data_IF_418896594333
#
_entry.id   IF_418896594333
#
_cell.length_a   1.000
_cell.length_b   1.000
_cell.length_c   1.000
_cell.angle_alpha   90.00
_cell.angle_beta   90.00
_cell.angle_gamma   90.00
#
_symmetry.space_group_name_H-M   'P 1'
#
loop_
_entity.id
_entity.type
_entity.pdbx_description
1 polymer ?
#
# COMPACT_ATOMS: atom_id res chain seq x y z
N UNK A 1 -26.13 -21.14 -12.76
CA UNK A 1 -26.38 -20.71 -14.09
C UNK A 1 -24.84 -19.63 -14.00
N UNK A 2 -23.76 -20.00 -14.34
CA UNK A 2 -22.41 -19.92 -13.90
C UNK A 2 -22.06 -18.74 -13.71
N UNK A 3 -21.65 -17.70 -12.55
CA UNK A 3 -21.21 -16.65 -12.52
C UNK A 3 -19.76 -16.07 -13.41
N UNK A 4 -19.29 -17.49 -14.20
CA UNK A 4 -17.92 -16.93 -14.80
C UNK A 4 -17.78 -16.26 -15.95
N UNK A 5 -19.04 -16.24 -16.53
CA UNK A 5 -19.18 -14.79 -17.83
C UNK A 5 -18.98 -13.58 -17.55
N UNK A 6 -20.01 -13.50 -15.94
CA UNK A 6 -20.24 -12.10 -15.74
C UNK A 6 -18.66 -11.10 -15.64
N UNK A 7 -17.83 -11.87 -14.24
CA UNK A 7 -16.73 -11.18 -13.83
C UNK A 7 -15.90 -11.29 -15.13
N UNK A 8 -15.65 -12.05 -15.94
CA UNK A 8 -14.44 -11.72 -17.26
C UNK A 8 -15.05 -10.55 -18.13
N UNK A 9 -16.59 -10.32 -18.36
CA UNK A 9 -16.40 -9.15 -19.39
C UNK A 9 -16.64 -7.95 -18.11
N UNK A 10 -16.45 -7.85 -17.52
CA UNK A 10 -16.41 -6.93 -15.98
C UNK A 10 -15.05 -6.16 -16.05
N UNK A 11 -14.15 -7.44 -15.82
CA UNK A 11 -12.84 -7.13 -16.02
C UNK A 11 -11.92 -6.47 -17.71
N UNK A 12 -12.35 -7.12 -18.01
CA UNK A 12 -12.08 -6.69 -20.01
C UNK A 12 -12.37 -5.63 -20.08
N UNK A 13 -13.63 -4.71 -19.75
CA UNK A 13 -14.03 -3.28 -19.68
C UNK A 13 -13.23 -2.61 -19.03
N UNK A 14 -13.19 -2.82 -17.81
CA UNK A 14 -12.27 -1.89 -16.75
C UNK A 14 -11.26 -1.42 -17.38
N UNK A 15 -10.19 -3.23 -17.83
CA UNK A 15 -9.41 -2.82 -18.28
C UNK A 15 -9.13 -2.10 -19.22
N UNK A 16 -10.43 -1.97 -20.63
CA UNK A 16 -10.13 -0.67 -22.08
C UNK A 16 -10.32 0.37 -21.30
N UNK A 17 -11.01 1.05 -19.75
CA UNK A 17 -11.54 2.22 -19.73
C UNK A 17 -10.26 2.82 -18.49
N UNK A 18 -9.02 2.19 -18.49
CA UNK A 18 -8.18 2.87 -17.47
C UNK A 18 -7.14 3.77 -17.94
N UNK A 19 -6.76 4.23 -18.01
CA UNK A 19 -6.14 5.48 -18.00
C UNK A 19 -5.10 5.06 -18.70
N UNK A 20 -4.08 5.74 -19.35
CA UNK A 20 -2.88 5.32 -19.54
C UNK A 20 -1.63 5.76 -19.10
N UNK A 21 -1.87 6.56 -17.98
CA UNK A 21 -0.84 7.03 -17.13
C UNK A 21 -1.71 7.68 -15.60
N UNK A 22 -1.51 7.32 -14.59
CA UNK A 22 -1.92 7.30 -13.56
C UNK A 22 -0.99 8.32 -12.67
N UNK A 23 -2.01 9.24 -12.48
CA UNK A 23 -1.23 10.56 -11.78
C UNK A 23 -1.24 9.92 -10.29
N UNK A 24 -0.11 9.78 -9.14
CA UNK A 24 -0.38 9.73 -7.85
C UNK A 24 -0.93 10.65 -7.28
N UNK A 25 -1.06 12.47 -7.09
CA UNK A 25 -1.86 13.19 -6.29
C UNK A 25 -3.17 12.99 -6.75
N UNK A 26 -3.22 12.69 -7.71
CA UNK A 26 -5.14 12.95 -8.33
C UNK A 26 -5.66 11.25 -8.45
N UNK A 27 -5.16 9.79 -8.51
CA UNK A 27 -5.89 8.97 -8.77
C UNK A 27 -5.34 7.76 -7.32
N UNK A 28 -3.91 7.90 -7.15
CA UNK A 28 -3.83 7.45 -5.67
C UNK A 28 -4.07 7.68 -4.65
N UNK A 29 -3.45 8.70 -4.14
CA UNK A 29 -3.80 9.62 -3.14
C UNK A 29 -4.94 9.99 -1.89
N UNK A 30 -6.17 10.57 -3.11
CA UNK A 30 -7.50 10.11 -2.26
C UNK A 30 -7.75 9.17 -1.82
N UNK A 31 -7.36 7.95 -2.52
CA UNK A 31 -7.62 6.31 -2.27
C UNK A 31 -7.01 5.70 -0.80
N UNK A 32 -5.69 6.37 -0.72
CA UNK A 32 -5.16 5.88 0.68
C UNK A 32 -5.14 6.92 1.75
N UNK A 33 -5.64 8.60 1.19
CA UNK A 33 -6.19 9.49 2.44
C UNK A 33 -7.50 8.70 3.23
N UNK A 34 -8.49 8.19 2.52
CA UNK A 34 -9.86 7.50 2.67
C UNK A 34 -9.52 6.68 3.39
N UNK A 35 -8.41 5.27 3.09
CA UNK A 35 -8.40 4.22 3.73
C UNK A 35 -7.16 4.07 4.55
N UNK A 36 -6.42 4.70 4.05
CA UNK A 36 -4.67 4.08 5.10
C UNK A 36 -4.62 4.90 5.52
N UNK A 37 -3.88 6.30 5.70
CA UNK A 37 -3.72 7.80 6.16
C UNK A 37 -4.65 7.62 7.28
N UNK A 38 -5.30 7.42 8.03
CA UNK A 38 -6.05 7.59 9.34
C UNK A 38 -4.98 6.85 10.74
N UNK A 39 -4.69 5.61 9.87
CA UNK A 39 -3.38 4.41 10.53
C UNK A 39 -2.34 4.81 10.27
N UNK A 40 -1.68 5.07 9.01
CA UNK A 40 -0.54 4.72 8.32
C UNK A 40 0.40 6.15 7.84
N UNK A 41 -0.20 7.24 8.42
CA UNK A 41 0.21 8.69 7.83
C UNK A 41 1.35 9.05 8.84
N UNK A 42 1.86 10.21 8.51
CA UNK A 42 2.92 10.90 9.57
C UNK A 42 2.34 11.00 11.25
N UNK A 43 1.46 10.98 11.63
CA UNK A 43 0.65 11.29 12.79
C UNK A 43 1.18 10.10 13.89
N UNK A 44 2.44 10.17 14.19
CA UNK A 44 3.00 9.13 15.45
C UNK A 44 2.31 8.53 16.75
N UNK A 45 1.33 9.66 17.07
CA UNK A 45 0.55 8.60 17.97
C UNK A 45 -0.52 7.54 16.89
N UNK A 46 -0.91 7.89 16.06
CA UNK A 46 -2.02 6.98 15.10
C UNK A 46 -0.94 5.80 14.05
N UNK A 47 0.13 5.96 14.32
CA UNK A 47 0.74 4.99 13.61
C UNK A 47 1.06 3.58 14.25
N UNK A 48 0.56 2.93 13.27
CA UNK A 48 0.40 1.22 13.65
C UNK A 48 1.42 0.77 12.55
N UNK A 49 2.23 -0.20 12.97
CA UNK A 49 2.96 -1.25 12.46
C UNK A 49 4.22 -1.04 12.14
N UNK A 50 4.65 0.58 12.59
CA UNK A 50 5.21 1.27 11.99
C UNK A 50 5.53 1.51 10.39
N UNK A 51 4.70 1.73 9.61
CA UNK A 51 4.32 1.72 8.47
C UNK A 51 4.36 3.23 8.09
N UNK A 52 4.81 3.71 7.28
CA UNK A 52 4.45 4.94 6.49
C UNK A 52 4.40 5.34 5.10
N UNK A 53 2.97 5.24 4.72
CA UNK A 53 2.38 4.74 3.23
C UNK A 53 2.41 6.76 2.87
N UNK A 54 2.67 7.36 3.44
CA UNK A 54 2.28 8.81 3.06
C UNK A 54 4.03 9.48 2.57
N UNK A 55 5.24 8.50 2.65
CA UNK A 55 6.44 9.07 2.19
C UNK A 55 6.56 8.27 0.81
N UNK A 56 7.50 8.71 0.19
CA UNK A 56 7.91 7.62 -1.42
C UNK A 56 9.15 7.30 -0.04
N UNK A 57 10.03 5.66 -0.23
CA UNK A 57 10.51 5.13 1.16
C UNK A 57 10.28 4.21 1.81
N UNK A 58 9.68 3.36 1.36
CA UNK A 58 9.88 2.21 2.54
C UNK A 58 11.00 1.46 3.19
N UNK A 59 11.53 2.11 4.45
CA UNK A 59 13.00 1.59 4.25
C UNK A 59 13.15 0.45 4.94
N UNK A 60 13.50 -0.53 3.86
CA UNK A 60 13.70 -1.90 3.56
C UNK A 60 15.12 -1.84 4.53
N UNK A 61 15.91 -1.49 4.86
CA UNK A 61 17.09 -1.19 5.85
C UNK A 61 16.29 -1.31 7.84
N UNK A 62 15.39 -0.83 7.61
CA UNK A 62 14.86 -0.95 9.28
C UNK A 62 14.70 -2.67 9.44
N UNK A 63 14.24 -3.80 8.28
CA UNK A 63 13.87 -4.54 8.78
C UNK A 63 15.55 -5.44 8.79
N UNK A 64 16.58 -4.72 8.23
CA UNK A 64 17.89 -5.19 8.84
C UNK A 64 18.36 -5.05 10.09
N UNK A 65 18.35 -3.88 10.52
CA UNK A 65 18.19 -3.60 11.97
C UNK A 65 17.59 -4.02 12.57
N UNK A 66 16.23 -4.82 12.43
CA UNK A 66 15.41 -5.99 13.26
C UNK A 66 16.20 -7.25 13.24
N UNK A 67 16.67 -7.77 12.28
CA UNK A 67 17.57 -8.80 11.99
C UNK A 67 18.85 -8.96 13.20
N UNK A 68 19.46 -7.70 12.90
CA UNK A 68 20.86 -7.63 13.20
C UNK A 68 20.48 -7.44 15.00
N UNK A 69 19.71 -6.98 15.65
CA UNK A 69 19.16 -6.83 16.87
C UNK A 69 18.79 -8.18 17.27
N UNK A 70 17.87 -8.88 16.66
CA UNK A 70 18.07 -10.49 16.62
C UNK A 70 19.29 -11.27 16.66
N UNK A 71 20.22 -10.79 16.26
CA UNK A 71 21.36 -11.60 15.90
C UNK A 71 22.46 -11.20 17.33
N UNK A 72 21.95 -10.13 17.27
CA UNK A 72 22.83 -9.62 18.31
C UNK A 72 21.99 -9.79 19.88
N UNK A 73 21.17 -10.70 20.19
CA UNK A 73 20.75 -11.04 21.17
C UNK A 73 20.96 -12.89 21.10
N UNK A 74 21.60 -13.09 20.85
CA UNK A 74 22.39 -15.04 20.36
C UNK A 74 23.94 -14.90 20.94
N UNK A 75 24.11 -14.66 22.04
CA UNK A 75 25.85 -14.79 22.57
C UNK A 75 26.32 -13.73 22.91
#
# INVERSE_FOLDING_TARGET
MCATVGFAIDIKLALANMPEKVDYNIDVKPILADKCFKCHAKDAKKQTANLRLDILGFDYDKTTEMFLRLLSQKS
#
